data_IF_272426185477
#
_entry.id   IF_272426185477
#
_cell.length_a   1.000
_cell.length_b   1.000
_cell.length_c   1.000
_cell.angle_alpha   90.00
_cell.angle_beta   90.00
_cell.angle_gamma   90.00
#
_symmetry.space_group_name_H-M   'P 1'
#
loop_
_entity.id
_entity.type
_entity.pdbx_description
1 polymer ?
#
# COMPACT_ATOMS: atom_id res chain seq x y z
N UNK A 1 -24.44 -6.07 46.57
CA UNK A 1 -23.39 -5.61 45.60
C UNK A 1 -21.93 -5.83 45.51
N UNK A 2 -21.60 -6.19 46.55
CA UNK A 2 -20.34 -7.00 45.95
C UNK A 2 -19.58 -7.89 44.77
N UNK A 3 -20.76 -9.12 45.09
CA UNK A 3 -20.65 -10.07 43.97
C UNK A 3 -21.01 -9.77 42.61
N UNK A 4 -21.61 -8.85 42.47
CA UNK A 4 -21.76 -8.45 40.64
C UNK A 4 -20.67 -7.82 40.31
N UNK A 5 -20.13 -7.42 41.06
CA UNK A 5 -18.56 -6.73 40.71
C UNK A 5 -17.16 -7.22 40.29
N UNK A 6 -17.58 -8.46 40.83
CA UNK A 6 -16.18 -9.73 40.91
C UNK A 6 -16.88 -10.21 39.52
N UNK A 7 -18.31 -10.56 39.41
CA UNK A 7 -19.08 -11.06 38.05
C UNK A 7 -18.48 -10.29 36.87
N UNK A 8 -18.88 -9.12 36.73
CA UNK A 8 -18.89 -7.99 35.97
C UNK A 8 -17.06 -8.04 35.36
N UNK A 9 -16.24 -8.30 36.49
CA UNK A 9 -14.96 -8.15 36.67
C UNK A 9 -13.89 -9.50 35.30
N UNK A 10 -14.79 -10.48 36.07
CA UNK A 10 -14.68 -11.66 35.29
C UNK A 10 -14.65 -11.97 33.75
N UNK A 11 -16.38 -11.53 33.72
CA UNK A 11 -17.21 -10.89 32.66
C UNK A 11 -16.15 -10.15 31.08
N UNK A 12 -15.41 -8.82 31.74
CA UNK A 12 -15.02 -7.82 31.15
C UNK A 12 -13.31 -9.32 30.99
N UNK A 13 -12.66 -9.99 31.62
CA UNK A 13 -11.41 -10.67 31.48
C UNK A 13 -12.19 -11.81 29.81
N UNK A 14 -13.11 -12.04 30.20
CA UNK A 14 -13.74 -12.95 29.21
C UNK A 14 -14.20 -12.31 27.94
N UNK A 15 -14.60 -11.09 27.86
CA UNK A 15 -14.54 -10.22 26.64
C UNK A 15 -13.57 -9.94 26.24
N UNK A 16 -12.39 -9.74 26.20
CA UNK A 16 -11.13 -9.03 26.25
C UNK A 16 -10.76 -10.05 25.23
N UNK A 17 -10.56 -11.68 26.19
CA UNK A 17 -9.84 -12.99 25.69
C UNK A 17 -10.64 -13.55 24.23
N UNK A 18 -12.08 -13.39 24.18
CA UNK A 18 -12.49 -13.80 22.96
C UNK A 18 -12.58 -12.55 21.96
N UNK A 19 -12.40 -11.10 21.96
CA UNK A 19 -11.97 -10.20 21.17
C UNK A 19 -10.91 -11.14 20.77
N UNK A 20 -9.79 -11.04 21.30
CA UNK A 20 -8.08 -11.53 20.36
C UNK A 20 -8.67 -12.81 20.24
N UNK A 21 -9.49 -13.89 20.36
CA UNK A 21 -9.80 -15.49 19.59
C UNK A 21 -10.39 -14.99 18.28
N UNK A 22 -11.33 -14.20 18.37
CA UNK A 22 -11.99 -13.60 16.96
C UNK A 22 -10.86 -12.91 15.92
N UNK A 23 -9.80 -11.84 16.26
CA UNK A 23 -8.90 -11.16 15.52
C UNK A 23 -7.93 -12.18 14.95
N UNK A 24 -7.88 -12.92 15.74
CA UNK A 24 -6.98 -14.54 15.20
C UNK A 24 -7.92 -15.36 14.56
N UNK A 25 -8.58 -15.55 14.99
CA UNK A 25 -9.53 -16.40 13.76
C UNK A 25 -10.02 -16.46 12.67
N UNK A 26 -10.11 -14.95 12.52
CA UNK A 26 -10.58 -13.86 10.80
C UNK A 26 -9.49 -13.34 10.10
N UNK A 27 -8.08 -14.39 10.71
CA UNK A 27 -6.60 -14.09 10.29
C UNK A 27 -6.65 -12.69 9.58
N UNK A 28 -7.01 -11.54 10.68
CA UNK A 28 -7.33 -10.12 10.48
C UNK A 28 -6.18 -9.59 10.51
N UNK A 29 -4.58 -10.53 10.65
CA UNK A 29 -2.85 -10.16 10.53
C UNK A 29 -3.00 -8.76 9.52
N UNK A 30 -3.49 -8.69 8.03
CA UNK A 30 -3.15 -8.03 7.23
C UNK A 30 -3.88 -6.68 7.30
N UNK A 31 -4.75 -6.56 8.57
CA UNK A 31 -5.68 -5.41 9.00
C UNK A 31 -4.32 -4.40 9.89
N UNK A 32 -3.71 -5.37 10.92
CA UNK A 32 -2.91 -5.47 12.28
C UNK A 32 -1.26 -4.98 11.75
N UNK A 33 -1.39 -5.95 10.76
CA UNK A 33 0.33 -5.93 9.99
C UNK A 33 0.36 -5.17 8.93
N UNK A 34 0.06 -3.69 8.22
CA UNK A 34 0.48 -3.51 6.61
C UNK A 34 2.01 -3.64 6.84
N UNK A 35 2.03 -4.61 6.17
CA UNK A 35 3.78 -4.89 5.51
C UNK A 35 3.77 -3.92 4.84
N UNK A 36 4.56 -2.73 5.61
CA UNK A 36 5.34 -1.74 4.14
C UNK A 36 6.21 -2.56 4.34
N UNK A 37 6.56 -2.65 3.10
CA UNK A 37 7.74 -2.97 2.35
C UNK A 37 8.25 -1.90 2.12
N UNK A 38 9.34 -1.34 2.75
CA UNK A 38 10.39 -0.22 3.16
C UNK A 38 11.11 -0.12 1.66
N UNK A 39 10.37 0.63 0.77
CA UNK A 39 11.00 0.94 -0.58
C UNK A 39 12.42 0.91 -0.62
N UNK A 40 13.04 0.13 -0.99
CA UNK A 40 14.35 0.13 -1.22
C UNK A 40 14.66 1.54 -2.25
N UNK A 41 15.49 2.51 -1.87
CA UNK A 41 15.92 3.09 -2.89
C UNK A 41 16.76 2.15 -4.12
N UNK A 42 15.94 2.45 -5.52
CA UNK A 42 16.54 1.60 -6.73
C UNK A 42 17.61 2.49 -7.24
N UNK A 43 18.66 2.15 -6.43
CA UNK A 43 20.16 2.77 -7.39
C UNK A 43 19.98 2.70 -8.47
N UNK A 44 19.94 1.71 -8.96
CA UNK A 44 20.90 1.56 -10.52
C UNK A 44 18.56 1.00 -11.02
N UNK A 45 17.88 2.34 -11.88
CA UNK A 45 16.97 2.41 -12.52
C UNK A 45 16.86 0.98 -13.46
N UNK A 46 15.80 -0.31 -13.25
CA UNK A 46 15.80 -1.09 -14.01
C UNK A 46 16.05 -0.74 -15.39
N UNK A 47 16.91 -1.36 -16.40
CA UNK A 47 16.84 -1.26 -17.95
C UNK A 47 15.47 -1.70 -18.09
N UNK A 48 14.68 -0.61 -18.48
CA UNK A 48 13.35 -0.53 -18.79
C UNK A 48 13.01 -1.47 -20.21
N UNK A 49 13.17 -3.13 -19.23
CA UNK A 49 12.76 -4.27 -20.62
C UNK A 49 11.08 -3.73 -21.08
N UNK A 50 11.44 -3.56 -22.44
CA UNK A 50 10.01 -2.97 -23.08
C UNK A 50 9.13 -4.46 -23.24
N UNK A 51 8.51 -4.81 -22.07
CA UNK A 51 7.06 -5.70 -21.85
C UNK A 51 6.19 -4.77 -21.18
N UNK A 52 6.01 -3.87 -22.04
CA UNK A 52 5.08 -3.21 -21.49
C UNK A 52 3.29 -3.91 -21.54
N UNK A 53 2.73 -3.84 -20.22
CA UNK A 53 1.80 -4.93 -20.76
C UNK A 53 0.52 -4.71 -21.29
N UNK A 54 0.31 -5.94 -22.02
CA UNK A 54 -0.48 -5.31 -23.07
C UNK A 54 -1.86 -4.60 -22.32
N UNK A 55 -1.68 -3.18 -22.99
CA UNK A 55 -2.92 -2.19 -22.11
C UNK A 55 -2.46 -0.65 -22.60
N UNK A 56 -0.64 -0.59 -21.87
CA UNK A 56 0.09 0.02 -21.72
C UNK A 56 0.71 0.72 -23.62
N UNK A 57 0.74 2.03 -24.23
CA UNK A 57 1.38 2.42 -25.12
C UNK A 57 2.33 3.61 -24.96
N UNK A 58 3.07 3.51 -24.88
CA UNK A 58 4.53 4.63 -24.73
C UNK A 58 3.98 6.10 -25.51
N UNK A 59 4.02 7.04 -25.02
CA UNK A 59 3.18 8.36 -25.49
C UNK A 59 4.53 9.26 -25.72
N UNK A 60 5.33 8.77 -25.01
CA UNK A 60 6.83 10.27 -25.28
C UNK A 60 7.61 10.14 -23.95
N UNK A 61 9.06 10.93 -23.95
CA UNK A 61 9.75 11.36 -22.83
C UNK A 61 9.07 12.33 -22.09
N UNK A 62 8.82 12.00 -20.75
CA UNK A 62 8.18 12.87 -19.41
C UNK A 62 9.79 14.03 -18.77
N UNK A 63 9.76 15.33 -19.25
CA UNK A 63 10.68 16.02 -18.12
C UNK A 63 10.38 16.61 -17.04
N UNK A 64 10.85 17.01 -15.90
CA UNK A 64 10.37 17.62 -14.67
C UNK A 64 10.98 18.68 -14.90
N UNK A 65 10.22 19.79 -14.63
CA UNK A 65 10.99 21.44 -13.97
C UNK A 65 11.59 21.86 -12.71
N UNK A 66 12.36 21.87 -12.49
CA UNK A 66 13.03 22.27 -11.45
C UNK A 66 12.65 22.63 -10.11
N UNK A 67 12.12 24.06 -10.90
CA UNK A 67 12.12 25.52 -10.06
C UNK A 67 10.42 25.25 -10.04
N UNK A 68 9.41 24.69 -10.57
CA UNK A 68 8.26 24.69 -11.20
C UNK A 68 7.73 23.38 -10.39
N UNK A 69 8.40 22.27 -10.27
CA UNK A 69 8.05 20.83 -10.67
C UNK A 69 6.73 20.17 -11.49
N UNK A 70 6.51 21.20 -12.63
CA UNK A 70 5.76 21.06 -13.34
C UNK A 70 6.48 19.65 -14.33
N UNK A 71 5.47 19.08 -15.04
CA UNK A 71 5.65 17.67 -15.11
C UNK A 71 5.60 17.72 -16.96
N UNK A 72 6.52 17.81 -18.52
CA UNK A 72 6.53 18.26 -19.63
C UNK A 72 6.38 16.70 -20.25
N UNK A 73 5.52 16.32 -20.95
CA UNK A 73 5.51 15.56 -21.99
C UNK A 73 6.01 15.81 -23.55
N UNK A 74 6.50 15.28 -24.20
CA UNK A 74 7.52 15.68 -25.17
C UNK A 74 6.76 14.16 -26.17
N UNK A 75 5.86 14.58 -26.65
CA UNK A 75 5.58 13.51 -28.30
C UNK A 75 6.57 13.83 -29.52
N UNK A 76 7.44 12.52 -29.65
CA UNK A 76 7.70 12.52 -31.16
C UNK A 76 6.55 12.81 -31.80
N UNK A 77 6.69 13.87 -33.15
CA UNK A 77 5.89 14.32 -34.26
C UNK A 77 6.32 13.24 -35.56
N UNK A 78 5.50 11.99 -35.75
CA UNK A 78 5.60 11.34 -36.51
C UNK A 78 5.81 12.00 -37.73
N UNK A 79 6.85 12.11 -38.53
CA UNK A 79 6.55 12.39 -39.98
C UNK A 79 5.91 11.92 -40.80
N UNK A 80 5.16 12.85 -41.55
CA UNK A 80 3.81 12.82 -41.91
C UNK A 80 4.68 12.46 -43.56
N UNK A 81 4.35 11.38 -44.26
CA UNK A 81 4.76 10.87 -45.47
C UNK A 81 3.17 11.24 -46.09
#
# INVERSE_FOLDING_TARGET
>A
MAGLANLLDVMLVFCVGLMIALVLSWNLQSVIFVNVEQGREIKDLPQLQEAGGQGYHERGKVYQDPETGKLILIEEVPANN
#
